data_IF_537913738819
#
_entry.id   IF_537913738819
#
_cell.length_a   1.000
_cell.length_b   1.000
_cell.length_c   1.000
_cell.angle_alpha   90.00
_cell.angle_beta   90.00
_cell.angle_gamma   90.00
#
_symmetry.space_group_name_H-M   'P 1'
#
loop_
_entity.id
_entity.type
_entity.pdbx_description
1 polymer ?
#
# COMPACT_ATOMS: atom_id res chain seq x y z
N UNK A 1 -28.66 15.64 -40.20
CA UNK A 1 -28.20 14.99 -38.82
C UNK A 1 -26.52 14.90 -38.58
N UNK A 2 -26.43 16.03 -37.26
CA UNK A 2 -25.01 15.87 -36.88
C UNK A 2 -24.71 14.49 -36.64
N UNK A 3 -23.34 13.45 -36.42
CA UNK A 3 -23.08 12.86 -35.93
C UNK A 3 -23.47 12.93 -34.28
N UNK A 4 -24.07 11.70 -34.01
CA UNK A 4 -24.32 11.53 -32.26
C UNK A 4 -22.52 11.57 -31.58
N UNK A 5 -21.65 10.91 -32.16
CA UNK A 5 -20.10 10.55 -31.08
C UNK A 5 -19.41 10.59 -32.55
N UNK A 6 -18.21 11.47 -32.26
CA UNK A 6 -16.61 11.70 -32.82
C UNK A 6 -15.74 11.41 -31.84
N UNK A 7 -15.21 9.51 -31.85
CA UNK A 7 -14.52 9.24 -31.09
C UNK A 7 -13.13 9.71 -31.64
N UNK A 8 -12.16 9.76 -31.03
CA UNK A 8 -10.49 10.85 -30.93
C UNK A 8 -10.02 9.48 -31.61
N UNK A 9 -10.37 8.29 -31.73
CA UNK A 9 -9.25 7.01 -32.21
C UNK A 9 -10.64 6.18 -32.95
N UNK A 10 -10.28 5.61 -34.37
CA UNK A 10 -11.04 4.62 -34.79
C UNK A 10 -11.35 3.58 -34.30
N UNK A 11 -12.43 3.16 -34.45
CA UNK A 11 -13.62 1.77 -33.85
C UNK A 11 -13.15 0.51 -34.29
N UNK A 12 -11.84 0.30 -34.50
CA UNK A 12 -11.27 -0.72 -34.74
C UNK A 12 -10.62 -1.73 -33.51
N UNK A 13 -10.24 -2.76 -33.47
CA UNK A 13 -10.10 -3.50 -32.91
C UNK A 13 -8.25 -3.70 -32.56
N UNK A 14 -7.53 -3.23 -31.98
CA UNK A 14 -6.26 -3.61 -32.17
C UNK A 14 -5.51 -4.82 -31.78
N UNK A 15 -4.65 -5.39 -31.92
CA UNK A 15 -4.22 -6.69 -32.30
C UNK A 15 -2.75 -7.14 -31.16
N UNK A 16 -3.33 -6.31 -29.93
CA UNK A 16 -2.57 -6.20 -28.67
C UNK A 16 -3.91 -5.41 -27.57
N UNK A 17 -3.58 -5.75 -25.93
CA UNK A 17 -3.93 -5.51 -24.83
C UNK A 17 -3.21 -4.21 -24.29
N UNK A 18 -3.62 -3.76 -22.97
CA UNK A 18 -3.45 -3.14 -21.81
C UNK A 18 -2.07 -4.04 -21.46
N UNK A 19 -1.53 -3.07 -20.86
CA UNK A 19 -0.50 -4.15 -19.96
C UNK A 19 -0.81 -3.86 -18.71
N UNK A 20 -1.07 -5.00 -17.79
CA UNK A 20 -0.88 -4.64 -16.25
C UNK A 20 -0.59 -3.79 -15.78
N UNK A 21 -1.27 -2.82 -14.87
CA UNK A 21 -0.65 -1.66 -14.15
C UNK A 21 0.18 -2.16 -12.89
N UNK A 22 1.01 -2.14 -13.05
CA UNK A 22 1.54 -2.45 -11.74
C UNK A 22 1.53 -1.46 -10.55
N UNK A 23 0.64 -1.78 -9.22
CA UNK A 23 0.57 -1.09 -8.42
C UNK A 23 1.68 -0.36 -8.02
N UNK A 24 1.93 0.76 -7.39
CA UNK A 24 2.78 1.73 -7.09
C UNK A 24 3.29 0.69 -5.49
N UNK A 25 4.64 1.11 -4.97
CA UNK A 25 5.10 0.42 -3.82
C UNK A 25 3.74 1.08 -2.63
N UNK A 26 3.56 0.42 -1.82
CA UNK A 26 2.30 0.89 -0.93
C UNK A 26 3.47 1.00 0.48
N UNK A 27 3.27 1.40 1.23
CA UNK A 27 4.06 1.36 2.82
C UNK A 27 2.81 -0.04 3.58
N UNK A 28 3.95 -0.59 3.88
CA UNK A 28 3.52 -2.29 4.49
C UNK A 28 3.82 -1.93 6.23
N UNK A 29 3.37 -2.82 6.73
CA UNK A 29 3.15 -2.95 8.03
C UNK A 29 2.64 -1.38 9.02
N UNK A 30 1.53 -0.72 8.69
CA UNK A 30 1.58 0.94 9.04
C UNK A 30 0.42 0.54 10.22
N UNK A 31 0.03 -0.70 10.44
CA UNK A 31 -0.59 -0.87 11.61
C UNK A 31 -0.06 -1.53 12.36
N UNK A 32 1.15 -2.12 12.83
CA UNK A 32 1.76 -2.85 13.70
C UNK A 32 3.17 -1.03 14.42
N UNK A 33 3.24 -0.58 13.27
CA UNK A 33 4.38 0.93 13.55
C UNK A 33 3.48 1.26 13.98
N UNK A 34 1.99 1.37 13.59
CA UNK A 34 0.93 2.58 14.91
C UNK A 34 0.80 2.06 15.98
N UNK A 35 0.50 1.09 16.36
CA UNK A 35 0.48 0.06 17.71
C UNK A 35 1.77 0.35 18.70
N UNK A 36 2.82 0.37 17.70
CA UNK A 36 4.36 0.52 18.61
C UNK A 36 4.49 1.89 19.07
N UNK A 37 3.88 2.84 18.02
CA UNK A 37 4.41 4.17 18.73
C UNK A 37 3.01 4.41 19.57
N UNK A 38 1.97 4.16 19.46
CA UNK A 38 0.82 4.20 20.97
C UNK A 38 1.57 3.85 22.29
N UNK A 39 2.36 2.42 21.95
CA UNK A 39 2.75 2.20 23.26
C UNK A 39 4.00 3.14 23.66
N UNK A 40 4.86 3.79 23.15
CA UNK A 40 6.08 4.34 23.32
C UNK A 40 5.60 5.67 24.07
N UNK A 41 4.32 6.24 23.22
CA UNK A 41 3.85 7.53 23.77
C UNK A 41 3.04 7.46 25.59
N UNK A 42 2.97 6.07 26.04
CA UNK A 42 2.55 5.58 27.08
C UNK A 42 3.27 5.50 28.08
N UNK A 43 4.46 4.91 27.54
CA UNK A 43 5.38 4.54 28.19
C UNK A 43 6.80 5.09 28.37
N UNK A 44 6.97 6.40 28.00
CA UNK A 44 7.70 7.36 27.74
C UNK A 44 9.01 6.86 26.81
N UNK A 45 8.30 5.74 25.76
CA UNK A 45 9.46 5.50 24.92
C UNK A 45 10.12 4.54 24.93
N UNK A 46 9.81 3.62 26.59
CA UNK A 46 10.52 2.81 26.49
C UNK A 46 10.32 1.44 25.88
N UNK A 47 11.55 0.84 25.06
CA UNK A 47 11.22 -0.18 24.17
C UNK A 47 11.02 -1.44 25.03
N UNK A 48 11.76 -1.76 26.66
CA UNK A 48 11.71 -2.47 27.63
C UNK A 48 9.75 -2.68 27.57
N UNK A 49 9.27 -1.81 27.99
CA UNK A 49 7.40 -1.80 28.19
C UNK A 49 6.73 -1.99 26.90
N UNK A 50 7.61 -2.20 25.79
CA UNK A 50 6.99 -1.83 24.57
C UNK A 50 7.63 -3.22 23.60
N UNK A 51 8.00 -4.25 24.27
CA UNK A 51 8.76 -5.25 23.44
C UNK A 51 7.89 -6.39 22.74
N UNK A 52 6.39 -6.23 23.17
CA UNK A 52 5.72 -6.94 22.26
C UNK A 52 5.27 -6.66 21.04
N UNK A 53 5.21 -5.52 21.12
CA UNK A 53 4.46 -4.23 20.19
C UNK A 53 5.71 -4.23 18.89
N UNK A 54 7.11 -3.92 19.43
CA UNK A 54 8.24 -3.75 18.75
C UNK A 54 8.39 -5.00 17.82
N UNK A 55 8.13 -6.59 18.84
CA UNK A 55 8.32 -7.46 18.01
C UNK A 55 7.49 -7.70 16.76
N UNK A 56 6.32 -7.51 17.11
CA UNK A 56 4.83 -7.47 15.99
C UNK A 56 5.67 -6.96 14.96
N UNK A 57 6.03 -5.83 15.07
CA UNK A 57 6.35 -4.60 14.14
C UNK A 57 7.65 -5.25 13.06
N UNK A 58 8.31 -6.12 13.93
CA UNK A 58 9.74 -6.36 13.05
C UNK A 58 9.04 -7.70 12.20
N UNK A 59 8.35 -8.73 12.81
CA UNK A 59 7.57 -10.14 12.01
C UNK A 59 6.67 -9.51 10.92
N UNK A 60 6.71 -8.34 11.27
CA UNK A 60 5.62 -7.62 9.89
C UNK A 60 6.76 -7.54 9.01
N UNK A 61 7.43 -6.42 9.05
CA UNK A 61 8.74 -6.28 8.55
C UNK A 61 9.60 -7.97 8.13
N UNK A 62 9.69 -8.60 8.73
CA UNK A 62 10.27 -9.82 7.76
C UNK A 62 9.72 -10.51 6.79
N UNK A 63 8.02 -10.28 7.20
CA UNK A 63 7.02 -11.13 6.22
C UNK A 63 6.72 -10.28 4.51
N UNK A 64 7.38 -8.79 5.02
CA UNK A 64 6.73 -7.73 3.53
C UNK A 64 8.31 -7.35 2.42
N UNK A 65 9.67 -8.28 3.43
CA UNK A 65 10.68 -8.24 2.63
C UNK A 65 10.62 -9.60 2.29
#
# INVERSE_FOLDING_TARGET
RPPVIRPPRPLVLANKVANRREQPGEATCITEMSVMMACWKQNDFNDAACANEIQMFYDCVAKAE
#
